data_IF_801419871353
#
_entry.id   IF_801419871353
#
_cell.length_a   1.000
_cell.length_b   1.000
_cell.length_c   1.000
_cell.angle_alpha   90.00
_cell.angle_beta   90.00
_cell.angle_gamma   90.00
#
_symmetry.space_group_name_H-M   'P 1'
#
loop_
_entity.id
_entity.type
_entity.pdbx_description
1 polymer ?
#
# COMPACT_ATOMS: atom_id res chain seq x y z
N UNK A 1 52.05 52.27 -12.15
CA UNK A 1 50.99 53.67 -12.38
C UNK A 1 50.19 52.75 -13.91
N UNK A 2 49.49 51.95 -13.60
CA UNK A 2 48.09 51.68 -12.84
C UNK A 2 47.52 52.17 -13.85
N UNK A 3 47.16 51.08 -14.83
CA UNK A 3 45.91 51.13 -15.92
C UNK A 3 44.80 49.83 -15.10
N UNK A 4 43.84 50.13 -15.08
CA UNK A 4 42.73 49.15 -14.38
C UNK A 4 42.48 48.23 -15.09
N UNK A 5 42.81 47.91 -16.48
CA UNK A 5 42.82 46.93 -17.82
C UNK A 5 43.21 45.39 -16.94
N UNK A 6 44.88 46.01 -16.68
CA UNK A 6 45.68 45.11 -16.35
C UNK A 6 45.53 44.18 -15.14
N UNK A 7 44.52 44.84 -14.12
CA UNK A 7 44.27 44.83 -12.67
C UNK A 7 43.25 43.21 -13.19
N UNK A 8 42.19 43.39 -14.45
CA UNK A 8 41.34 42.77 -14.35
C UNK A 8 41.86 41.91 -15.57
N UNK A 9 42.84 41.68 -16.33
CA UNK A 9 43.72 40.27 -16.86
C UNK A 9 43.98 39.54 -15.47
N UNK A 10 44.63 40.39 -14.71
CA UNK A 10 45.17 39.12 -13.41
C UNK A 10 44.22 38.99 -12.42
N UNK A 11 43.19 39.35 -12.53
CA UNK A 11 41.88 38.58 -11.39
C UNK A 11 41.24 37.71 -12.31
N UNK A 12 41.38 37.65 -13.65
CA UNK A 12 40.83 36.67 -14.52
C UNK A 12 41.53 35.33 -14.48
N UNK A 13 43.00 36.15 -14.12
CA UNK A 13 43.77 34.95 -14.26
C UNK A 13 43.98 33.95 -12.91
N UNK A 14 43.79 34.62 -12.22
CA UNK A 14 43.64 33.96 -10.76
C UNK A 14 42.68 33.51 -10.26
N UNK A 15 41.38 33.11 -11.03
CA UNK A 15 39.92 32.22 -10.29
C UNK A 15 40.52 30.98 -11.67
N UNK A 16 41.76 30.75 -11.83
CA UNK A 16 42.08 29.59 -12.80
C UNK A 16 42.64 28.74 -11.66
N UNK A 17 42.86 29.32 -10.33
CA UNK A 17 43.09 28.36 -8.86
C UNK A 17 41.61 27.48 -8.19
N UNK A 18 42.02 25.97 -8.34
CA UNK A 18 41.35 25.53 -7.65
C UNK A 18 39.81 25.41 -7.37
N UNK A 19 38.66 25.96 -8.37
CA UNK A 19 37.84 25.31 -7.62
C UNK A 19 37.85 23.81 -7.73
N UNK A 20 38.38 23.27 -6.94
CA UNK A 20 37.91 22.17 -6.45
C UNK A 20 36.10 22.04 -6.17
N UNK A 21 35.23 21.65 -7.98
CA UNK A 21 34.01 21.54 -7.74
C UNK A 21 33.64 20.30 -7.13
N UNK A 22 33.06 20.09 -6.14
CA UNK A 22 32.29 19.56 -5.41
C UNK A 22 31.55 18.73 -6.98
N UNK A 23 32.26 18.10 -7.63
CA UNK A 23 31.22 17.74 -8.18
C UNK A 23 30.56 16.74 -7.56
N UNK A 24 29.29 17.24 -7.26
CA UNK A 24 27.93 16.51 -6.89
C UNK A 24 27.94 15.66 -8.05
N UNK A 25 28.49 14.24 -7.88
CA UNK A 25 28.71 13.32 -8.67
C UNK A 25 27.04 12.28 -8.75
N UNK A 26 26.22 13.15 -7.94
CA UNK A 26 24.22 12.90 -8.48
C UNK A 26 24.33 13.53 -10.08
N UNK A 27 24.27 12.08 -11.26
CA UNK A 27 23.85 12.65 -12.52
C UNK A 27 22.38 13.51 -12.47
N UNK A 28 22.49 15.03 -12.94
CA UNK A 28 20.86 15.76 -12.87
C UNK A 28 20.07 14.72 -14.20
N UNK A 29 19.01 14.45 -13.45
CA UNK A 29 17.65 13.38 -14.48
C UNK A 29 18.09 14.09 -15.63
N UNK A 30 17.80 13.32 -16.48
CA UNK A 30 17.84 13.19 -17.77
C UNK A 30 19.48 13.17 -18.22
N UNK A 31 20.40 13.45 -17.71
CA UNK A 31 22.07 13.22 -17.95
C UNK A 31 22.45 11.68 -18.78
N UNK A 32 21.59 10.76 -17.71
CA UNK A 32 21.80 9.76 -18.42
C UNK A 32 21.38 9.06 -19.79
N UNK A 33 20.75 10.05 -20.25
CA UNK A 33 20.22 10.09 -21.86
C UNK A 33 21.55 10.36 -22.55
N UNK A 34 22.29 11.21 -22.09
CA UNK A 34 22.97 11.67 -22.98
C UNK A 34 24.42 10.79 -23.68
N UNK A 35 25.03 10.91 -24.90
CA UNK A 35 25.49 9.80 -25.20
C UNK A 35 26.67 9.68 -24.61
N UNK A 36 27.76 11.04 -23.94
CA UNK A 36 28.49 10.79 -22.99
C UNK A 36 28.27 9.45 -22.11
N UNK A 37 27.00 9.95 -21.37
CA UNK A 37 27.21 8.78 -20.06
C UNK A 37 26.27 7.39 -20.64
N UNK A 38 26.36 6.81 -21.98
CA UNK A 38 25.58 5.49 -22.35
C UNK A 38 26.08 4.33 -21.42
N UNK A 39 27.17 4.49 -20.79
CA UNK A 39 27.71 3.09 -19.88
C UNK A 39 26.23 2.95 -18.81
N UNK A 40 25.83 4.23 -18.24
CA UNK A 40 25.07 4.06 -17.06
C UNK A 40 23.51 3.20 -17.77
N UNK A 41 23.33 3.46 -19.10
CA UNK A 41 21.96 3.00 -19.76
C UNK A 41 22.09 1.38 -20.28
N UNK A 42 23.72 1.11 -19.97
CA UNK A 42 23.81 -0.04 -21.21
C UNK A 42 23.42 -1.32 -20.87
N UNK A 43 23.13 -1.53 -19.61
CA UNK A 43 22.14 -2.76 -18.92
C UNK A 43 20.72 -2.18 -19.99
N UNK A 44 20.16 -1.37 -19.36
CA UNK A 44 18.59 -0.53 -20.04
C UNK A 44 18.61 -1.32 -21.30
N UNK A 45 19.70 -0.77 -22.14
CA UNK A 45 19.50 -0.99 -23.73
C UNK A 45 19.86 -2.79 -24.35
N UNK A 46 20.55 -3.59 -22.92
CA UNK A 46 21.07 -4.50 -23.74
C UNK A 46 19.45 -5.45 -23.60
N UNK A 47 18.96 -5.60 -22.28
CA UNK A 47 17.28 -5.74 -22.05
C UNK A 47 16.39 -4.78 -23.31
N UNK A 48 16.35 -3.78 -23.64
CA UNK A 48 15.33 -3.61 -24.35
C UNK A 48 15.63 -4.37 -25.78
N UNK A 49 16.75 -4.57 -26.52
CA UNK A 49 17.55 -4.97 -27.32
C UNK A 49 17.13 -6.65 -27.46
N UNK A 50 17.07 -7.36 -26.45
CA UNK A 50 16.70 -8.85 -26.46
C UNK A 50 15.29 -8.76 -26.39
N UNK A 51 14.70 -8.11 -25.68
CA UNK A 51 13.04 -7.37 -25.71
C UNK A 51 12.10 -7.83 -27.17
N UNK A 52 13.42 -6.55 -28.15
CA UNK A 52 12.35 -6.33 -28.88
C UNK A 52 13.09 -7.82 -30.13
N UNK A 53 13.69 -8.49 -29.83
CA UNK A 53 14.07 -9.56 -30.20
C UNK A 53 12.66 -10.75 -30.30
N UNK A 54 12.88 -10.50 -29.34
CA UNK A 54 12.30 -12.36 -28.64
C UNK A 54 10.70 -11.79 -29.18
N UNK A 55 10.42 -10.66 -28.70
CA UNK A 55 8.80 -10.01 -28.75
C UNK A 55 8.50 -10.43 -30.48
N UNK A 56 9.82 -9.86 -31.72
CA UNK A 56 9.17 -10.06 -32.86
C UNK A 56 9.47 -11.56 -33.75
N UNK A 57 10.49 -12.83 -32.67
CA UNK A 57 9.96 -13.85 -32.88
C UNK A 57 8.99 -14.52 -32.52
N UNK A 58 8.35 -14.02 -31.45
CA UNK A 58 7.13 -14.59 -30.67
C UNK A 58 6.01 -14.34 -31.93
N UNK A 59 5.73 -12.78 -32.34
CA UNK A 59 4.72 -12.41 -33.02
C UNK A 59 4.90 -13.13 -34.75
N UNK A 60 6.58 -13.71 -34.94
CA UNK A 60 6.26 -14.38 -35.85
C UNK A 60 6.10 -15.84 -36.39
N UNK A 61 5.71 -16.25 -34.52
CA UNK A 61 5.31 -17.96 -34.44
C UNK A 61 3.94 -17.89 -34.13
N UNK A 62 2.94 -17.61 -35.06
CA UNK A 62 1.84 -18.16 -35.12
C UNK A 62 1.31 -19.61 -33.70
N UNK A 63 0.17 -19.67 -33.77
CA UNK A 63 -0.50 -21.16 -32.87
C UNK A 63 0.42 -22.20 -33.53
N UNK A 64 1.30 -22.35 -32.91
CA UNK A 64 1.87 -24.16 -32.79
C UNK A 64 0.58 -25.33 -32.26
N UNK A 65 0.65 -25.97 -33.18
CA UNK A 65 -0.06 -27.52 -33.20
C UNK A 65 0.90 -28.22 -33.08
N UNK A 66 0.60 -28.95 -31.35
CA UNK A 66 1.74 -30.23 -31.15
C UNK A 66 0.19 -31.25 -30.73
N UNK A 67 0.09 -32.91 -31.34
CA UNK A 67 -0.66 -33.17 -31.48
C UNK A 67 -2.23 -32.40 -31.77
N UNK A 68 -2.74 -32.89 -30.59
CA UNK A 68 -4.22 -32.38 -30.46
C UNK A 68 -3.97 -30.76 -29.42
N UNK A 69 -3.15 -30.41 -29.18
CA UNK A 69 -3.37 -28.84 -28.56
C UNK A 69 -2.50 -27.76 -29.69
N UNK A 70 -3.62 -26.63 -29.80
CA UNK A 70 -3.02 -25.58 -29.98
C UNK A 70 -2.03 -24.82 -29.30
N UNK A 71 -0.64 -23.96 -28.89
CA UNK A 71 -0.16 -23.65 -28.59
C UNK A 71 0.02 -22.17 -29.18
N UNK A 72 -0.87 -20.76 -28.28
CA UNK A 72 -0.39 -19.58 -28.77
C UNK A 72 0.53 -19.10 -27.87
N UNK A 73 1.49 -18.40 -28.27
CA UNK A 73 2.64 -17.88 -27.41
C UNK A 73 2.28 -16.80 -26.96
N UNK A 74 1.45 -15.99 -27.89
CA UNK A 74 1.18 -14.49 -27.68
C UNK A 74 0.39 -14.14 -26.32
N UNK A 75 -0.67 -15.21 -26.02
CA UNK A 75 -1.71 -15.33 -24.76
C UNK A 75 -0.73 -15.45 -23.93
N UNK A 76 0.29 -16.45 -23.71
CA UNK A 76 0.83 -16.54 -22.62
C UNK A 76 1.94 -15.05 -22.55
N UNK A 77 2.10 -14.40 -23.50
CA UNK A 77 2.92 -12.98 -22.94
C UNK A 77 2.29 -12.14 -22.17
N UNK A 78 0.89 -12.02 -22.31
CA UNK A 78 -0.39 -11.29 -22.16
C UNK A 78 -0.60 -11.91 -20.60
N UNK A 79 -0.45 -13.21 -20.20
CA UNK A 79 -0.74 -13.65 -19.21
C UNK A 79 0.75 -13.37 -17.77
N UNK A 80 1.96 -13.66 -18.65
CA UNK A 80 2.84 -13.40 -18.27
C UNK A 80 2.94 -12.00 -17.24
N UNK A 81 3.00 -10.83 -18.47
CA UNK A 81 2.49 -9.15 -18.39
C UNK A 81 1.23 -9.21 -17.36
N UNK A 82 0.34 -9.72 -17.26
CA UNK A 82 -0.14 -9.42 -15.98
C UNK A 82 -0.04 -10.41 -14.49
N UNK A 83 0.69 -11.17 -14.72
CA UNK A 83 1.32 -12.10 -13.39
C UNK A 83 2.74 -10.78 -13.49
N UNK A 84 3.32 -10.64 -13.93
CA UNK A 84 4.27 -9.80 -13.40
C UNK A 84 3.58 -8.36 -12.50
N UNK A 85 2.61 -7.73 -13.59
CA UNK A 85 1.84 -6.25 -12.86
C UNK A 85 1.43 -6.56 -12.05
N UNK A 86 0.92 -7.73 -11.50
CA UNK A 86 0.21 -8.26 -9.75
C UNK A 86 1.05 -8.34 -8.97
N UNK A 87 2.14 -8.65 -9.49
CA UNK A 87 3.29 -8.76 -8.47
C UNK A 87 3.93 -7.57 -8.06
N UNK A 88 4.51 -6.88 -8.83
CA UNK A 88 5.13 -5.17 -9.36
C UNK A 88 4.11 -4.46 -8.36
N UNK A 89 3.26 -4.61 -8.72
CA UNK A 89 2.18 -3.12 -7.73
C UNK A 89 2.38 -3.90 -6.43
N UNK A 90 2.24 -5.22 -6.02
CA UNK A 90 1.74 -5.31 -4.62
C UNK A 90 3.47 -5.07 -4.17
N UNK A 91 4.87 -5.80 -3.86
CA UNK A 91 6.11 -5.57 -3.73
C UNK A 91 6.25 -3.26 -4.20
N UNK A 92 6.20 -2.73 -4.59
CA UNK A 92 6.05 -1.54 -4.60
C UNK A 92 5.20 -0.94 -3.83
N UNK A 93 3.92 -1.19 -3.26
CA UNK A 93 3.15 -0.99 -2.15
C UNK A 93 3.65 -1.13 -0.75
N UNK A 94 4.34 -2.13 -0.50
CA UNK A 94 4.48 -2.85 0.30
C UNK A 94 6.69 -1.98 0.85
N UNK A 95 6.36 -1.09 1.79
CA UNK A 95 7.76 -0.91 2.02
C UNK A 95 8.57 -1.66 2.62
N UNK A 96 8.19 -2.29 3.89
CA UNK A 96 8.92 -2.80 4.91
C UNK A 96 8.13 -3.93 5.18
N UNK A 97 8.69 -5.42 5.84
CA UNK A 97 7.07 -5.72 6.55
C UNK A 97 8.59 -5.97 8.00
N UNK A 98 8.27 -5.28 8.73
CA UNK A 98 8.37 -4.91 10.26
C UNK A 98 8.00 -6.62 10.93
N UNK A 99 9.08 -6.99 11.46
CA UNK A 99 8.93 -8.35 11.72
C UNK A 99 7.48 -9.07 13.26
N UNK A 100 6.76 -8.03 13.36
CA UNK A 100 5.70 -7.69 13.71
C UNK A 100 4.45 -8.02 13.09
N UNK A 101 4.34 -8.17 12.37
CA UNK A 101 3.53 -8.08 10.38
C UNK A 101 2.42 -6.83 10.91
N UNK A 102 3.24 -5.59 10.79
CA UNK A 102 2.98 -4.82 10.59
C UNK A 102 3.66 -4.02 9.43
N UNK A 103 2.43 -4.00 8.24
CA UNK A 103 2.86 -3.59 6.96
C UNK A 103 3.34 -2.25 6.84
N UNK A 104 4.52 -1.49 6.45
CA UNK A 104 4.83 -0.22 6.30
C UNK A 104 4.64 0.03 5.07
N UNK A 105 3.28 0.86 4.58
CA UNK A 105 3.01 1.39 3.28
C UNK A 105 4.11 2.42 2.46
N UNK A 106 4.46 2.03 1.33
CA UNK A 106 5.04 3.21 0.72
C UNK A 106 4.07 4.65 0.41
N UNK A 107 4.82 5.66 0.83
CA UNK A 107 3.68 7.28 0.05
C UNK A 107 2.97 6.74 -1.12
N UNK A 108 1.45 6.79 -1.42
CA UNK A 108 0.69 6.62 -2.58
C UNK A 108 1.42 7.19 -3.43
N UNK A 109 1.83 8.87 -3.68
CA UNK A 109 2.47 9.49 -4.65
C UNK A 109 3.78 8.71 -5.33
N UNK A 110 4.64 8.28 -4.48
CA UNK A 110 5.91 7.21 -4.98
C UNK A 110 5.11 5.85 -5.67
N UNK A 111 4.40 5.24 -4.94
CA UNK A 111 3.73 4.27 -5.75
C UNK A 111 3.34 4.63 -7.05
N UNK A 112 1.85 5.72 -7.13
CA UNK A 112 1.72 6.07 -8.51
C UNK A 112 2.62 6.46 -9.37
N UNK A 113 3.95 6.78 -9.11
CA UNK A 113 4.75 7.06 -9.73
C UNK A 113 5.69 6.41 -10.81
N UNK A 114 6.10 5.16 -9.41
CA UNK A 114 6.30 3.82 -9.67
C UNK A 114 6.00 3.00 -10.84
N UNK A 115 4.33 2.57 -10.57
CA UNK A 115 2.76 2.17 -11.41
C UNK A 115 2.85 2.53 -12.61
N UNK A 116 3.17 4.08 -12.55
CA UNK A 116 3.32 5.19 -14.00
C UNK A 116 4.00 4.51 -14.90
N UNK A 117 5.35 5.01 -14.31
CA UNK A 117 6.84 4.07 -14.86
C UNK A 117 6.78 3.08 -15.35
N UNK A 118 6.48 1.89 -14.60
CA UNK A 118 5.89 0.45 -14.92
C UNK A 118 4.98 0.17 -16.22
N UNK A 119 3.95 0.75 -16.13
CA UNK A 119 3.11 1.01 -17.72
C UNK A 119 3.77 1.49 -18.69
N UNK A 120 4.87 2.90 -18.54
CA UNK A 120 4.80 3.16 -19.73
C UNK A 120 6.58 2.22 -20.25
N UNK A 121 6.73 1.40 -19.56
CA UNK A 121 8.06 0.22 -19.79
C UNK A 121 7.12 -0.44 -20.64
N UNK A 122 6.18 -1.02 -20.31
CA UNK A 122 5.52 -2.02 -21.20
C UNK A 122 5.17 -1.41 -23.01
N UNK A 123 5.04 -0.09 -22.59
CA UNK A 123 4.97 0.20 -23.94
C UNK A 123 5.34 -0.06 -25.23
N UNK A 124 7.03 -0.65 -25.25
CA UNK A 124 7.46 -1.18 -26.06
C UNK A 124 7.08 -2.64 -26.42
N UNK A 125 6.93 -3.27 -25.30
CA UNK A 125 6.50 -4.32 -25.50
C UNK A 125 5.10 -4.51 -26.40
N UNK A 126 4.48 -3.24 -25.94
CA UNK A 126 3.01 -3.80 -26.98
C UNK A 126 3.36 -3.46 -28.43
N UNK A 127 4.40 -2.60 -28.84
CA UNK A 127 4.84 -2.53 -30.24
C UNK A 127 5.66 -3.57 -31.08
N UNK A 128 6.49 -4.81 -30.01
CA UNK A 128 7.07 -5.35 -30.28
C UNK A 128 6.21 -6.75 -30.57
N UNK A 129 5.08 -7.06 -29.91
CA UNK A 129 4.19 -8.15 -30.05
C UNK A 129 3.27 -8.16 -30.53
N UNK A 130 2.34 -6.61 -30.67
CA UNK A 130 0.80 -6.55 -30.75
C UNK A 130 -0.08 -7.18 -29.87
N UNK A 131 0.61 -7.25 -28.83
CA UNK A 131 -0.45 -7.64 -27.69
C UNK A 131 -1.23 -6.55 -27.42
N UNK A 132 -2.50 -6.30 -26.64
CA UNK A 132 -2.70 -5.16 -26.30
C UNK A 132 -2.62 -5.11 -24.76
N UNK A 133 -1.39 -4.22 -24.14
CA UNK A 133 -1.01 -4.38 -22.55
C UNK A 133 -2.00 -3.34 -22.09
N UNK A 134 -2.84 -2.17 -22.46
CA UNK A 134 -4.00 -1.45 -21.92
C UNK A 134 -5.35 -2.37 -21.52
N UNK A 135 -5.52 -3.58 -21.78
CA UNK A 135 -6.59 -4.37 -21.35
C UNK A 135 -5.97 -5.28 -20.12
N UNK A 136 -4.85 -5.37 -20.53
CA UNK A 136 -4.30 -6.01 -19.23
C UNK A 136 -3.89 -5.41 -18.44
N UNK A 137 -3.30 -4.48 -18.14
CA UNK A 137 -2.86 -3.72 -17.02
C UNK A 137 -4.18 -3.13 -16.61
N UNK A 138 -5.24 -2.64 -17.77
CA UNK A 138 -6.86 -2.11 -16.77
C UNK A 138 -7.25 -3.06 -15.94
N UNK A 139 -7.17 -4.63 -16.65
CA UNK A 139 -7.58 -5.69 -15.82
C UNK A 139 -7.32 -6.18 -14.56
N UNK A 140 -5.89 -5.87 -14.73
CA UNK A 140 -5.41 -6.05 -13.24
C UNK A 140 -5.54 -5.19 -12.12
N UNK A 141 -5.12 -3.48 -12.42
CA UNK A 141 -5.63 -2.41 -11.88
C UNK A 141 -7.23 -2.56 -11.02
N UNK A 142 -8.00 -3.36 -12.18
CA UNK A 142 -9.48 -3.24 -11.24
C UNK A 142 -9.57 -4.39 -10.88
N UNK A 143 -8.83 -5.51 -10.81
CA UNK A 143 -8.71 -6.35 -9.88
C UNK A 143 -7.56 -6.25 -8.03
N UNK A 144 -7.04 -5.66 -8.57
CA UNK A 144 -6.67 -4.37 -7.38
C UNK A 144 -7.01 -3.69 -6.64
N UNK A 145 -8.33 -2.91 -7.34
CA UNK A 145 -8.96 -1.84 -6.76
C UNK A 145 -10.24 -2.57 -5.82
N UNK A 146 -10.65 -4.09 -6.37
CA UNK A 146 -11.41 -4.91 -5.64
C UNK A 146 -11.47 -5.00 -4.65
N UNK A 147 -11.62 -5.31 -3.19
CA UNK A 147 -11.35 -5.41 -2.09
C UNK A 147 -11.99 -7.22 -2.20
N UNK A 148 -10.98 -8.23 -2.44
CA UNK A 148 -11.21 -9.79 -2.71
C UNK A 148 -12.12 -9.90 -1.08
N UNK A 149 -13.16 -10.23 -0.96
CA UNK A 149 -14.21 -10.30 0.31
C UNK A 149 -14.95 -9.12 0.60
N UNK A 150 -15.07 -7.88 -0.13
CA UNK A 150 -16.40 -7.01 0.35
C UNK A 150 -17.93 -8.13 -0.12
N UNK A 151 -18.58 -7.88 0.94
CA UNK A 151 -19.98 -8.35 0.95
C UNK A 151 -20.72 -7.61 -0.76
N UNK A 152 -21.54 -8.74 -1.08
CA UNK A 152 -22.41 -8.39 -1.89
C UNK A 152 -23.54 -7.63 -1.25
N UNK A 153 -23.85 -6.61 -1.34
CA UNK A 153 -24.72 -5.45 -0.83
C UNK A 153 -26.05 -6.38 0.09
N UNK A 154 -25.60 -6.57 1.57
CA UNK A 154 -26.74 -7.40 2.07
C UNK A 154 -25.93 -8.61 3.54
N UNK A 155 -25.14 -8.68 3.81
CA UNK A 155 -24.17 -9.22 4.58
C UNK A 155 -23.64 -8.31 6.11
N UNK A 156 -23.68 -8.90 7.11
CA UNK A 156 -23.41 -7.91 8.16
C UNK A 156 -21.63 -7.77 8.07
N UNK A 157 -21.54 -7.22 8.78
CA UNK A 157 -19.88 -7.05 9.21
C UNK A 157 -19.69 -7.78 10.82
N UNK A 158 -19.13 -8.90 10.35
CA UNK A 158 -19.11 -9.99 11.25
C UNK A 158 -17.50 -8.97 12.34
N UNK A 159 -18.24 -8.45 13.36
CA UNK A 159 -17.22 -7.76 14.42
C UNK A 159 -16.40 -8.55 14.52
N UNK A 160 -14.81 -7.61 15.32
CA UNK A 160 -13.65 -8.93 15.84
C UNK A 160 -14.39 -9.77 16.56
N UNK A 161 -15.52 -9.85 17.71
CA UNK A 161 -16.14 -10.52 18.28
C UNK A 161 -16.61 -12.04 17.23
N UNK A 162 -16.76 -11.54 16.26
CA UNK A 162 -17.68 -13.07 15.20
C UNK A 162 -15.93 -13.96 14.39
N UNK A 163 -15.11 -12.72 14.49
CA UNK A 163 -13.78 -13.61 14.10
C UNK A 163 -13.20 -14.53 15.68
N UNK A 164 -13.35 -14.36 16.54
CA UNK A 164 -13.40 -14.87 17.45
C UNK A 164 -13.83 -16.12 17.64
N UNK A 165 -15.31 -16.30 17.32
CA UNK A 165 -16.12 -17.25 17.33
C UNK A 165 -15.90 -18.61 16.32
N UNK A 166 -15.23 -17.93 15.29
CA UNK A 166 -14.38 -18.93 14.02
C UNK A 166 -13.23 -19.28 14.43
N UNK A 167 -12.37 -18.88 15.41
CA UNK A 167 -11.24 -19.07 16.12
C UNK A 167 -11.31 -19.77 17.42
N UNK A 168 -12.76 -20.18 17.94
CA UNK A 168 -12.96 -21.09 18.64
C UNK A 168 -13.58 -21.81 18.57
N UNK A 169 -14.11 -22.14 17.23
CA UNK A 169 -15.02 -23.61 16.29
C UNK A 169 -13.67 -24.49 15.72
N UNK A 170 -12.33 -23.81 15.24
CA UNK A 170 -11.41 -24.14 14.84
C UNK A 170 -10.28 -24.90 15.51
N UNK A 171 -10.80 -24.19 16.93
CA UNK A 171 -9.75 -24.63 18.04
C UNK A 171 -10.25 -24.55 19.41
N UNK A 172 -11.80 -25.26 19.49
CA UNK A 172 -12.07 -25.15 20.79
C UNK A 172 -11.32 -26.41 21.47
N UNK A 173 -11.35 -25.88 22.92
CA UNK A 173 -10.37 -26.34 23.98
C UNK A 173 -11.27 -28.11 23.96
N UNK A 174 -9.91 -28.92 24.40
CA UNK A 174 -10.43 -29.96 24.99
C UNK A 174 -10.57 -29.81 26.36
N UNK A 175 -12.27 -30.13 26.93
CA UNK A 175 -12.74 -30.22 27.82
C UNK A 175 -12.11 -31.77 28.79
N UNK A 176 -11.36 -31.19 29.40
CA UNK A 176 -11.03 -32.91 30.71
C UNK A 176 -11.95 -33.05 31.14
N UNK A 177 -12.58 -34.29 30.42
CA UNK A 177 -13.69 -34.99 31.23
C UNK A 177 -12.98 -36.24 31.31
N UNK A 178 -12.61 -36.69 32.55
CA UNK A 178 -12.40 -37.95 33.31
C UNK A 178 -13.10 -39.08 33.00
N UNK A 179 -12.12 -40.14 32.51
CA UNK A 179 -12.14 -41.31 32.55
C UNK A 179 -13.22 -41.68 32.62
N UNK A 180 -14.13 -42.93 31.57
CA UNK A 180 -14.41 -44.63 32.04
C UNK A 180 -14.46 -45.29 30.60
N UNK A 181 -13.91 -45.71 29.93
CA UNK A 181 -13.59 -46.90 29.30
C UNK A 181 -14.64 -47.64 28.43
N UNK A 182 -14.06 -47.91 27.13
CA UNK A 182 -15.00 -48.64 26.31
C UNK A 182 -14.43 -49.05 24.98
N UNK A 183 -13.23 -49.63 24.62
CA UNK A 183 -12.77 -50.35 23.10
C UNK A 183 -14.04 -50.30 22.45
N UNK A 184 -12.50 -49.49 21.04
CA UNK A 184 -12.56 -50.58 19.65
C UNK A 184 -12.12 -49.70 18.91
N UNK A 185 -10.89 -50.86 17.89
CA UNK A 185 -10.33 -50.85 16.50
C UNK A 185 -9.93 -49.19 15.99
N UNK A 186 -8.18 -49.68 15.81
CA UNK A 186 -7.57 -50.04 14.58
C UNK A 186 -8.30 -49.08 13.39
N UNK A 187 -7.54 -48.31 12.76
CA UNK A 187 -6.73 -48.16 11.82
C UNK A 187 -5.53 -47.04 11.20
N UNK A 188 -4.39 -48.15 10.81
CA UNK A 188 -3.00 -47.46 10.40
C UNK A 188 -2.91 -45.97 9.44
N UNK A 189 -2.68 -44.99 9.48
CA UNK A 189 -1.44 -44.29 8.29
C UNK A 189 -0.18 -43.06 9.10
N UNK A 190 0.85 -43.49 9.52
CA UNK A 190 1.76 -43.22 8.74
C UNK A 190 1.64 -42.01 7.90
N UNK A 191 2.48 -41.32 8.26
CA UNK A 191 2.69 -39.59 7.66
C UNK A 191 3.57 -38.35 8.58
N UNK A 192 5.46 -38.75 8.61
CA UNK A 192 5.43 -37.87 8.45
C UNK A 192 5.73 -37.12 8.22
N UNK A 193 5.91 -35.04 8.53
CA UNK A 193 6.13 -34.12 7.86
C UNK A 193 6.25 -33.28 9.04
N UNK A 194 6.92 -32.40 10.03
CA UNK A 194 8.08 -31.52 9.50
C UNK A 194 7.18 -29.89 9.64
N UNK A 195 6.79 -29.59 10.60
CA UNK A 195 6.38 -28.33 11.01
C UNK A 195 7.19 -26.91 10.70
N UNK A 196 7.23 -26.40 9.26
CA UNK A 196 7.44 -25.35 8.85
C UNK A 196 6.53 -24.36 9.01
N UNK A 197 6.36 -23.89 10.14
CA UNK A 197 5.16 -22.84 10.27
C UNK A 197 6.07 -21.47 10.10
N UNK A 198 5.63 -20.82 8.65
CA UNK A 198 6.45 -19.57 7.77
C UNK A 198 5.02 -18.87 7.63
N UNK A 199 4.24 -17.76 8.16
CA UNK A 199 2.94 -17.29 7.70
C UNK A 199 2.91 -16.58 6.58
N UNK A 200 2.26 -17.16 5.68
CA UNK A 200 1.47 -17.21 4.48
C UNK A 200 1.14 -16.26 4.03
N UNK A 201 0.21 -15.18 5.01
CA UNK A 201 -1.07 -14.90 5.08
C UNK A 201 -1.34 -13.36 4.36
N UNK A 202 0.46 -13.14 3.38
CA UNK A 202 0.51 -11.90 2.22
C UNK A 202 0.08 -12.36 1.13
N UNK A 203 -0.14 -13.50 0.81
CA UNK A 203 -0.17 -14.00 -0.15
C UNK A 203 -1.05 -13.31 -1.53
N UNK A 204 -2.00 -12.96 -1.10
CA UNK A 204 -3.39 -12.67 -1.83
C UNK A 204 -4.10 -11.54 -1.74
N UNK A 205 -3.61 -10.84 -0.90
CA UNK A 205 -4.00 -9.41 -0.77
C UNK A 205 -4.43 -8.46 -1.47
N UNK A 206 -5.39 -7.61 -1.87
CA UNK A 206 -5.66 -6.69 -3.23
C UNK A 206 -4.99 -5.38 -2.09
N UNK A 207 -4.53 -4.41 -3.19
CA UNK A 207 -4.13 -3.34 -2.91
C UNK A 207 -5.08 -2.59 -2.25
N UNK A 208 -6.15 -2.14 -2.38
CA UNK A 208 -7.38 -1.74 -1.92
C UNK A 208 -7.27 -2.16 -0.25
N UNK A 209 -7.30 -3.41 -0.08
CA UNK A 209 -7.46 -3.87 1.33
C UNK A 209 -6.23 -3.44 2.53
N UNK A 210 -4.99 -3.92 1.34
CA UNK A 210 -3.93 -3.05 2.10
C UNK A 210 -4.20 -1.59 2.59
N UNK A 211 -4.34 -0.66 1.60
CA UNK A 211 -4.06 0.85 2.31
C UNK A 211 -5.47 0.82 3.10
N UNK A 212 -6.66 0.38 2.68
CA UNK A 212 -7.69 0.37 3.45
C UNK A 212 -7.13 -0.39 5.41
N UNK A 213 -6.72 -1.36 5.33
CA UNK A 213 -6.13 -1.63 6.49
C UNK A 213 -5.29 -0.47 7.36
N UNK A 214 -4.16 -0.45 6.17
CA UNK A 214 -3.01 0.87 6.69
C UNK A 214 -3.66 1.88 7.54
N UNK A 215 -4.69 2.97 6.13
CA UNK A 215 -5.49 3.91 7.12
C UNK A 215 -6.36 4.02 8.16
N UNK A 216 -6.45 2.75 8.63
CA UNK A 216 -7.51 2.43 9.87
C UNK A 216 -6.50 2.20 10.73
N UNK A 217 -5.79 1.39 10.68
CA UNK A 217 -4.51 1.13 12.19
C UNK A 217 -3.45 2.45 12.12
N UNK A 218 -3.95 3.65 10.80
CA UNK A 218 -2.99 5.43 11.37
C UNK A 218 -3.97 5.44 11.91
N UNK A 219 -4.85 5.87 11.54
CA UNK A 219 -5.99 6.30 12.10
C UNK A 219 -6.24 6.64 13.28
N UNK A 220 -6.22 5.20 14.12
CA UNK A 220 -6.50 4.70 15.46
C UNK A 220 -4.93 4.85 16.37
N UNK A 221 -4.30 5.06 15.67
CA UNK A 221 -2.69 5.39 15.58
C UNK A 221 -2.66 6.85 16.33
N UNK A 222 -3.18 7.79 15.52
CA UNK A 222 -3.00 9.04 15.54
C UNK A 222 -3.77 9.59 16.38
N UNK A 223 -5.10 8.85 16.77
CA UNK A 223 -6.08 10.11 17.85
C UNK A 223 -5.89 9.33 18.97
N UNK A 224 -4.81 8.10 19.21
CA UNK A 224 -4.61 7.62 20.54
C UNK A 224 -3.11 8.35 20.92
N UNK A 225 -2.19 8.80 19.66
CA UNK A 225 -1.23 9.75 20.60
C UNK A 225 -1.65 10.79 20.81
N UNK A 226 -1.30 12.14 22.27
CA UNK A 226 -1.69 12.76 22.39
C UNK A 226 -0.98 14.43 21.23
N UNK A 227 -0.39 14.08 20.63
CA UNK A 227 0.31 15.33 20.13
C UNK A 227 0.09 14.86 18.54
N UNK A 228 -1.79 14.48 18.01
CA UNK A 228 -2.13 14.60 17.06
C UNK A 228 -2.77 16.14 17.11
N UNK A 229 -2.13 16.84 16.13
CA UNK A 229 -3.07 17.94 15.50
C UNK A 229 -3.51 18.21 13.89
N UNK A 230 -4.72 18.48 13.71
CA UNK A 230 -5.12 18.51 12.57
C UNK A 230 -5.19 20.10 11.77
N UNK A 231 -4.37 20.29 10.99
CA UNK A 231 -4.45 21.68 10.68
C UNK A 231 -5.16 22.00 9.48
N UNK A 232 -6.21 23.15 9.99
CA UNK A 232 -7.18 22.64 8.12
C UNK A 232 -6.44 23.84 7.04
N UNK A 233 -5.59 24.37 7.50
CA UNK A 233 -4.59 25.44 6.52
C UNK A 233 -3.92 24.80 5.56
N UNK A 234 -3.31 23.37 6.29
CA UNK A 234 -2.73 22.45 5.21
C UNK A 234 -3.59 21.33 4.89
N UNK A 235 -4.77 21.37 4.93
CA UNK A 235 -6.12 19.76 5.26
C UNK A 235 -4.73 19.19 5.24
N UNK A 236 -4.41 18.38 6.66
CA UNK A 236 -3.42 17.28 6.79
C UNK A 236 -2.94 17.35 8.57
N UNK A 237 -2.80 16.09 8.45
CA UNK A 237 -1.95 16.05 9.70
C UNK A 237 -0.72 16.42 9.96
N UNK A 238 -0.44 17.66 10.68
CA UNK A 238 1.31 17.45 11.10
C UNK A 238 1.69 16.56 11.65
N UNK A 239 1.30 15.40 12.48
CA UNK A 239 1.65 14.62 13.73
C UNK A 239 2.69 13.60 13.07
N UNK A 240 3.59 13.29 13.96
CA UNK A 240 4.80 12.28 13.95
C UNK A 240 3.81 10.94 14.48
N UNK A 241 4.06 9.69 13.77
CA UNK A 241 3.42 8.48 14.13
C UNK A 241 4.25 7.60 13.86
N UNK A 242 4.73 6.72 14.71
CA UNK A 242 5.53 5.46 14.61
C UNK A 242 6.96 5.67 13.62
N UNK A 243 7.48 7.24 13.41
CA UNK A 243 8.53 7.36 12.69
C UNK A 243 8.19 7.86 11.36
N UNK A 244 6.88 7.61 11.22
CA UNK A 244 6.10 8.57 9.85
C UNK A 244 6.00 9.84 10.17
N UNK A 245 5.82 11.05 9.51
CA UNK A 245 5.46 11.80 9.22
C UNK A 245 3.88 11.89 8.47
N UNK A 246 2.25 12.21 9.30
CA UNK A 246 1.28 11.98 9.40
C UNK A 246 1.27 13.08 7.44
N UNK A 247 1.79 13.95 6.76
CA UNK A 247 2.06 14.72 6.24
C UNK A 247 1.98 14.07 5.08
N UNK A 248 3.44 13.23 5.03
CA UNK A 248 3.75 12.64 3.75
C UNK A 248 2.74 11.34 3.30
N UNK A 249 1.45 11.11 3.88
CA UNK A 249 0.56 10.00 4.00
C UNK A 249 -1.08 10.85 3.86
N UNK A 250 -1.21 12.17 3.94
CA UNK A 250 -2.67 12.38 4.24
C UNK A 250 -2.15 14.47 3.68
N UNK A 251 -1.32 14.84 2.98
CA UNK A 251 -1.29 15.92 2.10
C UNK A 251 -2.43 15.48 1.00
N UNK A 252 -3.35 16.51 0.55
CA UNK A 252 -4.06 16.80 -0.52
C UNK A 252 -3.49 15.75 -1.89
N UNK A 253 -1.92 16.13 -2.11
CA UNK A 253 -1.23 15.22 -2.79
C UNK A 253 -1.10 13.99 -3.05
N UNK A 254 -1.28 13.24 -1.51
CA UNK A 254 -1.39 12.16 -1.16
C UNK A 254 -2.78 11.22 -1.14
N UNK A 255 -3.69 12.06 -0.99
CA UNK A 255 -5.11 11.59 -1.26
C UNK A 255 -5.32 11.30 -2.64
N UNK A 256 -4.97 12.68 -3.66
CA UNK A 256 -5.32 12.59 -4.75
C UNK A 256 -4.50 11.26 -5.66
N UNK A 257 -3.24 11.29 -5.26
CA UNK A 257 -2.69 9.56 -5.67
C UNK A 257 -3.25 8.80 -5.28
N UNK A 258 -3.59 8.40 -3.97
CA UNK A 258 -4.08 7.29 -3.93
C UNK A 258 -5.82 7.05 -4.42
N UNK A 259 -6.46 8.07 -4.64
CA UNK A 259 -7.61 8.50 -5.18
C UNK A 259 -7.57 7.85 -6.79
N UNK A 260 -6.42 8.21 -7.20
CA UNK A 260 -6.17 8.32 -8.79
C UNK A 260 -5.62 6.45 -8.86
N UNK A 261 -5.04 5.93 -7.80
CA UNK A 261 -4.54 4.46 -7.44
C UNK A 261 -5.36 3.48 -7.36
N UNK A 262 -6.67 3.94 -6.53
CA UNK A 262 -7.17 2.76 -6.26
C UNK A 262 -8.61 3.19 -6.97
N UNK A 263 -8.98 4.27 -7.22
CA UNK A 263 -10.47 4.94 -8.02
C UNK A 263 -11.33 4.87 -6.90
N UNK A 264 -12.84 4.94 -7.36
CA UNK A 264 -14.30 5.16 -7.35
C UNK A 264 -14.04 3.65 -5.92
N UNK A 265 -13.84 2.69 -6.48
CA UNK A 265 -14.19 1.66 -6.11
C UNK A 265 -13.25 1.35 -4.27
N UNK A 266 -12.13 1.23 -4.60
CA UNK A 266 -11.30 1.48 -3.92
C UNK A 266 -11.49 2.36 -2.78
N UNK A 267 -11.74 3.60 -3.16
CA UNK A 267 -11.60 4.68 -1.98
C UNK A 267 -13.10 4.94 -1.07
N UNK A 268 -14.45 4.30 -1.85
CA UNK A 268 -15.35 3.07 -1.29
C UNK A 268 -15.47 2.63 -0.11
N UNK A 269 -14.33 1.61 -0.86
CA UNK A 269 -13.86 0.53 0.53
C UNK A 269 -13.09 1.31 1.88
N UNK A 270 -12.06 2.32 1.46
CA UNK A 270 -12.18 2.83 2.73
C UNK A 270 -12.70 4.04 3.65
N UNK A 271 -13.33 4.58 3.09
CA UNK A 271 -14.49 5.60 3.72
C UNK A 271 -15.74 4.09 4.51
N UNK A 272 -15.55 3.02 4.16
CA UNK A 272 -16.69 2.25 4.36
C UNK A 272 -15.98 1.72 5.79
N UNK A 273 -14.26 1.43 5.76
CA UNK A 273 -14.31 0.81 6.92
C UNK A 273 -13.70 1.84 8.29
N UNK A 274 -13.29 3.63 7.15
CA UNK A 274 -13.69 4.67 8.45
C UNK A 274 -14.98 4.82 9.00
N UNK A 275 -15.62 4.60 8.31
CA UNK A 275 -16.94 4.83 9.11
C UNK A 275 -17.11 3.70 10.27
N UNK A 276 -16.55 2.56 9.63
CA UNK A 276 -17.06 1.21 10.61
C UNK A 276 -16.55 1.70 12.08
N UNK A 277 -15.41 2.02 11.74
CA UNK A 277 -14.62 2.35 13.11
C UNK A 277 -14.95 3.81 14.03
N UNK A 278 -15.51 4.81 13.09
CA UNK A 278 -16.46 5.86 13.57
C UNK A 278 -17.98 5.25 14.42
N UNK A 279 -18.63 4.22 14.02
CA UNK A 279 -19.64 3.04 14.57
C UNK A 279 -19.08 2.95 15.76
N UNK A 280 -18.17 2.31 15.90
CA UNK A 280 -17.22 1.56 16.72
C UNK A 280 -17.53 2.37 17.99
N UNK A 281 -16.77 3.96 18.04
CA UNK A 281 -16.40 4.34 19.06
C UNK A 281 -17.48 5.27 19.46
N UNK A 282 -18.65 5.57 18.13
CA UNK A 282 -19.97 6.16 18.91
C UNK A 282 -20.86 5.16 20.11
N UNK A 283 -20.50 3.63 19.23
CA UNK A 283 -21.20 2.77 20.61
C UNK A 283 -20.54 3.10 21.94
N UNK A 284 -19.54 2.79 21.79
CA UNK A 284 -18.31 3.16 23.27
C UNK A 284 -18.54 4.65 23.81
N UNK A 285 -18.95 5.92 22.98
CA UNK A 285 -19.41 7.27 23.76
C UNK A 285 -20.61 6.61 24.15
N UNK A 286 -21.60 6.00 23.25
CA UNK A 286 -22.92 5.48 23.70
C UNK A 286 -23.04 4.95 25.23
N UNK A 287 -22.27 4.11 25.11
CA UNK A 287 -21.92 3.33 26.52
C UNK A 287 -21.73 4.30 27.45
N UNK A 288 -20.75 4.90 27.30
CA UNK A 288 -20.45 5.92 28.64
C UNK A 288 -21.93 6.85 29.26
N UNK A 289 -22.16 7.44 28.13
CA UNK A 289 -23.39 8.22 28.23
C UNK A 289 -24.83 7.44 28.92
N UNK A 290 -24.71 6.21 28.46
CA UNK A 290 -25.52 5.75 29.68
C UNK A 290 -25.26 5.90 31.48
N UNK A 291 -24.17 5.07 31.73
CA UNK A 291 -23.71 5.15 32.60
C UNK A 291 -23.46 6.42 33.24
N UNK A 292 -23.10 7.93 32.30
CA UNK A 292 -23.46 9.20 33.05
C UNK A 292 -24.51 9.46 32.93
N UNK A 293 -25.56 9.09 32.64
CA UNK A 293 -26.87 9.67 32.27
C UNK A 293 -27.57 10.11 33.93
N UNK A 294 -27.76 9.54 35.07
CA UNK A 294 -27.92 10.36 36.15
C UNK A 294 -27.60 11.92 35.98
N UNK A 295 -26.35 11.74 36.30
CA UNK A 295 -25.70 12.86 36.68
C UNK A 295 -25.46 13.96 35.36
N UNK A 296 -25.79 13.84 34.31
CA UNK A 296 -26.35 14.68 33.10
C UNK A 296 -27.60 15.03 33.33
N UNK A 297 -28.83 14.51 34.09
CA UNK A 297 -29.81 14.88 33.94
C UNK A 297 -30.18 15.45 35.00
N UNK A 298 -29.30 15.28 36.21
CA UNK A 298 -28.84 16.38 37.40
C UNK A 298 -28.09 17.66 37.17
N UNK A 299 -27.41 17.41 35.77
CA UNK A 299 -26.79 18.44 35.71
C UNK A 299 -27.84 19.42 34.70
N UNK A 300 -28.58 19.03 33.64
CA UNK A 300 -29.25 19.45 32.93
C UNK A 300 -30.38 20.40 33.75
N UNK A 301 -31.08 19.60 34.60
CA UNK A 301 -32.18 20.15 35.56
C UNK A 301 -31.26 21.35 36.53
N UNK A 302 -29.82 21.24 37.24
CA UNK A 302 -29.43 22.18 37.53
C UNK A 302 -29.48 23.62 36.94
N UNK A 303 -28.72 23.80 35.91
CA UNK A 303 -28.77 24.23 35.06
C UNK A 303 -29.91 25.38 34.56
N UNK A 304 -30.75 24.65 33.96
CA UNK A 304 -32.32 25.17 33.53
C UNK A 304 -32.45 25.99 35.14
N UNK A 305 -32.56 25.25 36.10
CA UNK A 305 -32.91 26.18 37.43
C UNK A 305 -32.04 27.61 37.62
N UNK A 306 -30.98 27.79 36.67
CA UNK A 306 -29.59 29.16 37.25
C UNK A 306 -29.03 28.69 39.11
N UNK A 307 -28.63 27.44 39.05
CA UNK A 307 -28.26 27.36 40.63
C UNK A 307 -26.93 26.79 40.11
N UNK A 308 -26.25 26.95 38.88
CA UNK A 308 -24.78 25.95 39.00
C UNK A 308 -23.55 26.61 39.22
N UNK A 309 -23.98 28.00 38.87
CA UNK A 309 -22.50 29.18 39.40
C UNK A 309 -21.47 28.89 40.59
N UNK A 310 -22.02 28.13 41.46
CA UNK A 310 -21.26 27.97 42.74
C UNK A 310 -20.31 26.79 42.88
N UNK A 311 -20.08 25.79 42.22
CA UNK A 311 -19.63 24.52 42.10
C UNK A 311 -17.81 24.45 41.56
N UNK A 312 -17.61 25.40 40.77
CA UNK A 312 -16.60 25.35 39.90
C UNK A 312 -15.13 26.24 40.65
N UNK A 313 -15.79 26.81 41.64
CA UNK A 313 -14.77 27.08 42.87
C UNK A 313 -14.21 26.24 43.22
N UNK A 314 -14.00 25.71 43.50
CA UNK A 314 -12.39 24.60 44.15
C UNK A 314 -11.15 24.45 43.43
#
# INVERSE_FOLDING_TARGET
PDSPANLLGLFLQTQGADTGEYKDDTPLPGSESTPSNHHHVKALRKHNSATAVIGRCLRQVGGITVYDHVFDPLAYVRDMVETMFESFVREVAIKEELGDGTILMENPSHVLSRVTAFVQSLTPIEHYTGVNVADATKGVLLRQARKKGGPVIGESYLTASDRAIAYKQEYGEEEQDEDTNGKKRTKSASGRGSVNGGNVVSSKLCLAELYSRFYVDFFDGLTRTPNSVYSETRMCFLSHFQGLNAHDYMSSSEMYALATLLGPLGMKAIDHSLLACLDSNLKQIKDCMKVLRPAMVDFNTRYGNGEADVVFKQ
#
